data_IF_230016742130
#
_entry.id   IF_230016742130
#
_cell.length_a   1.000
_cell.length_b   1.000
_cell.length_c   1.000
_cell.angle_alpha   90.00
_cell.angle_beta   90.00
_cell.angle_gamma   90.00
#
_symmetry.space_group_name_H-M   'P 1'
#
loop_
_entity.id
_entity.type
_entity.pdbx_description
1 polymer ?
#
# COMPACT_ATOMS: atom_id res chain seq x y z
N UNK A 1 5.67 -5.94 6.27
CA UNK A 1 7.07 -5.39 5.77
C UNK A 1 6.82 -3.84 6.70
N UNK A 2 8.25 -4.07 6.67
CA UNK A 2 8.44 -2.40 7.49
C UNK A 2 8.80 -1.37 6.60
N UNK A 3 8.04 -0.22 6.27
CA UNK A 3 8.23 0.70 5.27
C UNK A 3 8.33 1.95 5.59
N UNK A 4 8.84 2.83 4.86
CA UNK A 4 8.57 4.48 5.28
C UNK A 4 7.20 5.18 5.95
N UNK A 5 5.94 4.85 4.96
CA UNK A 5 4.66 4.77 5.38
C UNK A 5 4.20 4.33 6.61
N UNK A 6 4.94 3.17 7.01
CA UNK A 6 4.31 2.10 8.21
C UNK A 6 4.83 0.72 8.14
N UNK A 7 4.08 0.42 8.89
CA UNK A 7 4.17 -1.34 8.84
C UNK A 7 2.94 -2.06 8.43
N UNK A 8 3.23 -2.48 7.01
CA UNK A 8 1.89 -3.08 6.30
C UNK A 8 1.84 -4.54 6.34
N UNK A 9 0.47 -4.65 5.91
CA UNK A 9 0.27 -6.53 6.72
C UNK A 9 -0.41 -6.76 5.11
N UNK A 10 -0.02 -7.67 4.31
CA UNK A 10 -0.41 -8.53 3.17
C UNK A 10 -1.84 -9.15 4.12
N UNK A 11 -2.79 -9.31 3.17
CA UNK A 11 -4.25 -9.51 3.42
C UNK A 11 -3.90 -10.98 2.56
N UNK A 12 -3.50 -11.16 1.36
CA UNK A 12 -3.30 -11.75 0.47
C UNK A 12 -3.80 -11.50 -1.31
N UNK A 13 -3.63 -12.48 -2.06
CA UNK A 13 -4.01 -11.93 -3.84
C UNK A 13 -5.74 -12.11 -3.66
N UNK A 14 -6.46 -11.46 -4.23
CA UNK A 14 -7.27 -11.12 -4.15
C UNK A 14 -7.88 -10.57 -6.29
N UNK A 15 -8.78 -11.06 -6.81
CA UNK A 15 -8.78 -10.95 -8.24
C UNK A 15 -10.38 -9.72 -8.55
N UNK A 16 -9.94 -8.71 -8.82
CA UNK A 16 -10.73 -7.58 -9.08
C UNK A 16 -10.96 -7.50 -10.41
N UNK A 17 -12.02 -7.14 -11.16
CA UNK A 17 -12.39 -7.56 -12.56
C UNK A 17 -11.70 -8.47 -13.59
N UNK A 18 -11.70 -9.60 -12.81
CA UNK A 18 -9.99 -10.37 -13.62
C UNK A 18 -8.74 -9.83 -13.71
N UNK A 19 -8.42 -8.75 -12.57
CA UNK A 19 -7.24 -8.44 -12.41
C UNK A 19 -6.73 -9.32 -11.17
N UNK A 20 -5.72 -10.07 -10.88
CA UNK A 20 -5.34 -10.69 -9.81
C UNK A 20 -4.64 -9.30 -8.98
N UNK A 21 -4.62 -8.77 -7.80
CA UNK A 21 -4.07 -7.67 -6.84
C UNK A 21 -3.78 -8.50 -5.50
N UNK A 22 -2.98 -7.56 -5.06
CA UNK A 22 -2.61 -7.88 -3.75
C UNK A 22 -3.36 -6.97 -2.58
N UNK A 23 -4.16 -7.71 -1.69
CA UNK A 23 -4.52 -6.83 -0.46
C UNK A 23 -3.99 -6.68 0.21
N UNK A 24 -3.77 -5.17 0.99
CA UNK A 24 -2.60 -4.79 1.82
C UNK A 24 -3.61 -4.15 3.05
N UNK A 25 -3.00 -3.94 3.98
CA UNK A 25 -3.78 -2.78 4.78
C UNK A 25 -2.15 -2.56 5.98
N UNK A 26 -2.12 -1.19 6.60
CA UNK A 26 -1.63 -0.81 7.31
C UNK A 26 -1.85 -1.02 8.83
N UNK A 27 -0.84 -2.08 9.39
CA UNK A 27 -1.07 -2.11 10.69
C UNK A 27 -0.41 -0.96 11.77
N UNK A 28 0.28 -0.40 11.52
CA UNK A 28 0.90 0.75 11.73
C UNK A 28 1.48 2.02 11.04
N UNK A 29 0.29 3.11 10.80
CA UNK A 29 0.74 4.15 9.83
C UNK A 29 1.69 5.24 10.76
N UNK A 30 2.75 5.71 9.92
CA UNK A 30 2.47 7.12 10.68
C UNK A 30 1.78 7.93 11.24
N UNK A 31 0.69 8.15 10.09
CA UNK A 31 -0.91 8.86 10.66
C UNK A 31 -1.38 7.86 11.04
N UNK A 32 -2.08 7.78 12.37
CA UNK A 32 -3.08 6.72 13.08
C UNK A 32 -4.47 6.87 11.82
N UNK A 33 -4.52 7.66 11.33
CA UNK A 33 -5.84 7.60 10.26
C UNK A 33 -5.28 6.62 9.07
N UNK A 34 -4.36 6.10 8.70
CA UNK A 34 -3.92 5.13 8.29
C UNK A 34 -4.40 3.82 8.45
N UNK A 35 -4.16 3.42 9.49
CA UNK A 35 -4.51 2.47 10.02
C UNK A 35 -5.79 1.88 9.61
N UNK A 36 -5.83 0.22 9.29
CA UNK A 36 -6.67 -0.69 9.12
C UNK A 36 -7.41 -0.06 7.33
N UNK A 37 -6.91 0.89 6.85
CA UNK A 37 -7.44 1.70 5.28
C UNK A 37 -6.76 -0.17 4.31
N UNK A 38 -7.82 -0.47 3.82
CA UNK A 38 -7.45 -1.56 2.92
C UNK A 38 -6.88 -0.85 1.12
N UNK A 39 -6.23 -1.16 0.94
CA UNK A 39 -5.54 -0.79 -0.16
C UNK A 39 -5.06 -2.08 -1.38
N UNK A 40 -5.11 -1.80 -2.16
CA UNK A 40 -4.96 -3.07 -3.36
C UNK A 40 -3.64 -2.49 -4.28
N UNK A 41 -2.27 -3.55 -4.59
CA UNK A 41 -1.30 -3.37 -5.41
C UNK A 41 -1.28 -4.22 -6.36
N UNK A 42 -1.20 -3.95 -7.46
CA UNK A 42 -0.61 -4.68 -8.55
C UNK A 42 -0.44 -5.62 -8.28
N UNK A 43 -0.28 -7.37 -8.69
CA UNK A 43 0.13 -8.49 -8.49
C UNK A 43 1.60 -8.26 -9.16
N UNK A 44 2.46 -8.59 -8.63
CA UNK A 44 3.76 -8.81 -8.70
C UNK A 44 4.63 -9.75 -7.70
N UNK A 45 4.98 -10.67 -8.60
CA UNK A 45 5.97 -11.94 -8.60
C UNK A 45 7.35 -11.72 -8.37
N UNK A 46 7.94 -10.34 -8.67
CA UNK A 46 9.00 -9.88 -7.83
C UNK A 46 9.46 -9.14 -6.92
N UNK A 47 7.70 -8.07 -6.86
CA UNK A 47 7.65 -7.11 -5.44
C UNK A 47 8.27 -7.80 -4.21
N UNK A 48 9.35 -7.44 -4.11
CA UNK A 48 9.66 -7.74 -2.73
C UNK A 48 9.51 -6.67 -1.36
N UNK A 49 9.39 -5.82 -2.15
CA UNK A 49 9.30 -4.16 -0.96
C UNK A 49 8.10 -3.79 -1.21
N UNK A 50 7.79 -2.45 -0.40
CA UNK A 50 6.37 -1.66 -0.83
C UNK A 50 6.42 -0.87 -1.64
N UNK A 51 8.10 -0.44 -1.69
CA UNK A 51 8.22 0.49 -2.88
C UNK A 51 8.28 -0.27 -4.11
N UNK A 52 8.63 -1.17 -4.25
CA UNK A 52 8.41 -2.06 -5.55
C UNK A 52 6.62 -2.25 -6.06
N UNK A 53 5.79 -1.91 -4.87
CA UNK A 53 4.79 -2.03 -5.39
C UNK A 53 3.93 -0.83 -6.07
N UNK A 54 2.86 -0.96 -7.02
CA UNK A 54 1.97 -0.18 -8.03
C UNK A 54 0.81 0.06 -7.69
N UNK A 55 0.12 1.17 -7.62
CA UNK A 55 -1.61 1.02 -6.88
C UNK A 55 -2.20 0.07 -8.29
N UNK A 56 -2.93 -0.50 -7.45
CA UNK A 56 -3.83 -1.43 -8.57
C UNK A 56 -5.01 -0.69 -9.17
N UNK A 57 -5.20 0.31 -8.33
CA UNK A 57 -6.36 1.04 -9.34
C UNK A 57 -6.13 2.88 -8.91
N UNK A 58 -5.29 3.61 -10.02
CA UNK A 58 -5.14 4.70 -10.15
C UNK A 58 -3.92 5.09 -10.33
N UNK A 59 -2.92 6.29 -9.57
CA UNK A 59 -2.10 6.46 -9.96
C UNK A 59 -0.81 6.48 -8.80
N UNK A 60 -1.49 6.24 -7.48
CA UNK A 60 -0.72 6.54 -5.93
C UNK A 60 -1.80 6.09 -5.04
N UNK A 61 -0.93 5.42 -4.23
CA UNK A 61 -1.57 5.28 -2.65
C UNK A 61 -2.26 5.89 -1.69
N UNK A 62 -3.04 5.97 -1.33
CA UNK A 62 -4.12 7.06 -0.68
C UNK A 62 -3.04 7.67 0.19
N UNK A 63 -1.94 6.97 1.04
CA UNK A 63 -1.12 7.48 1.84
C UNK A 63 0.16 8.30 0.98
N UNK A 64 0.20 8.83 -0.06
CA UNK A 64 1.59 9.18 -0.75
C UNK A 64 1.21 10.45 -0.69
N UNK A 65 0.42 11.19 -0.61
CA UNK A 65 -0.02 12.56 -0.75
C UNK A 65 0.19 13.49 0.34
N UNK A 66 -0.04 12.81 1.48
CA UNK A 66 0.03 13.35 2.89
C UNK A 66 1.05 12.89 3.16
N UNK A 67 1.85 11.75 2.67
CA UNK A 67 3.04 11.11 3.28
C UNK A 67 4.61 12.34 2.68
N UNK A 68 3.99 12.73 1.14
CA UNK A 68 5.01 14.02 0.63
C UNK A 68 4.32 14.94 1.42
N UNK A 69 3.26 15.98 1.51
CA UNK A 69 3.05 17.54 2.42
C UNK A 69 3.35 17.00 3.66
N UNK A 70 3.28 16.02 4.72
CA UNK A 70 4.02 15.82 6.20
C UNK A 70 4.93 16.13 6.13
N UNK A 71 5.99 15.31 5.31
CA UNK A 71 7.05 14.59 5.71
C UNK A 71 8.04 15.29 4.66
N UNK A 72 8.12 15.72 3.84
CA UNK A 72 9.20 16.47 2.78
C UNK A 72 9.73 17.95 3.67
N UNK A 73 11.47 17.34 3.67
CA UNK A 73 11.98 18.35 4.17
C UNK A 73 12.56 18.84 3.14
#
# INVERSE_FOLDING_TARGET
MSATPGKVHVLGVSEINGQKVIALQMLQGRESEWVGIPFFAKYDENAIWLDDLEPAFGEKFFFEDELKTKYKH
#
